data_IF_576094736709
#
_entry.id   IF_576094736709
#
_cell.length_a   1.000
_cell.length_b   1.000
_cell.length_c   1.000
_cell.angle_alpha   90.00
_cell.angle_beta   90.00
_cell.angle_gamma   90.00
#
_symmetry.space_group_name_H-M   'P 1'
#
loop_
_entity.id
_entity.type
_entity.pdbx_description
1 polymer ?
2 non-polymer ?
3 non-polymer ?
4 non-polymer ?
5 water ?
#
# COMPACT_ATOMS: atom_id res chain seq x y z
N UNK A 9 20.82 -12.66 -8.97
CA UNK A 9 19.82 -11.84 -9.64
C UNK A 9 18.89 -12.68 -10.50
N UNK A 10 19.28 -13.92 -10.74
CA UNK A 10 18.50 -14.84 -11.56
C UNK A 10 17.23 -15.26 -10.84
N UNK A 11 17.28 -15.29 -9.51
CA UNK A 11 16.11 -15.66 -8.71
C UNK A 11 15.06 -14.56 -8.74
N UNK A 12 15.51 -13.32 -8.92
CA UNK A 12 14.61 -12.18 -9.01
C UNK A 12 13.87 -12.15 -10.34
N UNK A 13 14.62 -12.34 -11.43
CA UNK A 13 14.04 -12.33 -12.77
C UNK A 13 13.05 -13.48 -12.94
N UNK A 14 13.34 -14.61 -12.32
CA UNK A 14 12.41 -15.74 -12.32
C UNK A 14 11.20 -15.41 -11.48
N UNK A 15 11.42 -14.65 -10.41
CA UNK A 15 10.33 -14.19 -9.56
C UNK A 15 9.38 -13.29 -10.31
N UNK A 16 9.94 -12.41 -11.13
CA UNK A 16 9.13 -11.53 -11.98
C UNK A 16 8.34 -12.35 -12.99
N UNK A 17 8.96 -13.41 -13.49
CA UNK A 17 8.31 -14.28 -14.48
C UNK A 17 7.13 -15.03 -13.89
N UNK A 18 7.33 -15.58 -12.70
CA UNK A 18 6.28 -16.33 -12.01
C UNK A 18 5.07 -15.45 -11.70
N UNK A 19 5.33 -14.25 -11.18
CA UNK A 19 4.28 -13.31 -10.87
C UNK A 19 3.49 -12.92 -12.11
N UNK A 20 4.20 -12.71 -13.22
CA UNK A 20 3.55 -12.42 -14.49
C UNK A 20 2.77 -13.63 -14.99
N UNK A 21 3.32 -14.82 -14.73
CA UNK A 21 2.71 -16.07 -15.16
C UNK A 21 1.36 -16.32 -14.51
N UNK A 22 1.28 -16.09 -13.21
CA UNK A 22 0.04 -16.26 -12.47
C UNK A 22 -1.06 -15.34 -12.98
N UNK A 23 -0.67 -14.11 -13.32
CA UNK A 23 -1.60 -13.13 -13.85
C UNK A 23 -2.21 -13.57 -15.18
N UNK A 24 -1.39 -14.20 -16.02
CA UNK A 24 -1.84 -14.68 -17.32
C UNK A 24 -2.77 -15.89 -17.15
N UNK A 25 -2.45 -16.76 -16.19
CA UNK A 25 -3.25 -17.94 -15.92
C UNK A 25 -4.62 -17.57 -15.35
N UNK A 26 -4.67 -16.47 -14.63
CA UNK A 26 -5.86 -16.04 -13.96
C UNK A 26 -6.60 -15.04 -14.80
N UNK A 27 -6.14 -14.84 -16.01
CA UNK A 27 -6.76 -13.87 -16.89
C UNK A 27 -8.17 -14.22 -17.24
N UNK A 28 -8.93 -13.22 -17.64
CA UNK A 28 -10.29 -13.41 -18.15
C UNK A 28 -10.23 -13.75 -19.63
N UNK A 29 -9.18 -13.31 -20.30
CA UNK A 29 -8.94 -13.63 -21.69
C UNK A 29 -7.48 -13.35 -22.06
N UNK A 30 -6.71 -14.28 -21.92
CA UNK A 30 -5.29 -14.18 -22.18
C UNK A 30 -5.01 -13.74 -23.61
N UNK A 31 -5.95 -14.03 -24.50
CA UNK A 31 -5.81 -13.68 -25.91
C UNK A 31 -6.20 -12.23 -26.17
N UNK A 32 -6.82 -11.60 -25.18
CA UNK A 32 -7.26 -10.22 -25.31
C UNK A 32 -6.26 -9.25 -24.67
N UNK A 33 -5.22 -9.81 -24.05
CA UNK A 33 -4.20 -9.00 -23.41
C UNK A 33 -3.43 -8.18 -24.43
N UNK A 34 -3.52 -6.85 -24.31
CA UNK A 34 -2.78 -5.94 -25.17
C UNK A 34 -1.30 -5.93 -24.78
N UNK A 35 -0.45 -6.39 -25.69
CA UNK A 35 0.98 -6.50 -25.42
C UNK A 35 1.65 -5.13 -25.29
N UNK A 36 1.03 -4.07 -25.87
CA UNK A 36 1.54 -2.71 -25.72
C UNK A 36 1.27 -2.21 -24.30
N UNK A 37 0.21 -2.52 -23.83
CA UNK A 37 -0.22 -2.07 -22.51
C UNK A 37 0.59 -2.73 -21.40
N UNK A 38 0.51 -4.05 -21.32
CA UNK A 38 1.17 -4.80 -20.24
C UNK A 38 2.69 -4.84 -20.42
N UNK A 39 3.15 -4.62 -21.64
CA UNK A 39 4.57 -4.60 -21.93
C UNK A 39 5.20 -3.33 -21.40
N UNK A 40 4.57 -2.20 -21.70
CA UNK A 40 5.06 -0.91 -21.25
C UNK A 40 4.86 -0.68 -19.77
N UNK A 41 3.77 -1.22 -19.24
CA UNK A 41 3.46 -1.07 -17.82
C UNK A 41 4.53 -1.71 -16.95
N UNK A 42 4.95 -2.91 -17.33
CA UNK A 42 6.04 -3.59 -16.65
C UNK A 42 7.35 -2.88 -16.91
N UNK A 43 7.48 -2.31 -18.12
CA UNK A 43 8.68 -1.58 -18.50
C UNK A 43 8.84 -0.32 -17.66
N UNK A 44 7.76 0.40 -17.46
CA UNK A 44 7.78 1.63 -16.67
C UNK A 44 8.09 1.35 -15.21
N UNK A 45 7.40 0.36 -14.64
CA UNK A 45 7.60 -0.01 -13.24
C UNK A 45 9.03 -0.48 -12.99
N UNK A 46 9.58 -1.20 -13.97
CA UNK A 46 10.95 -1.70 -13.87
C UNK A 46 11.95 -0.56 -14.06
N UNK A 47 11.66 0.32 -15.02
CA UNK A 47 12.52 1.46 -15.29
C UNK A 47 12.47 2.46 -14.14
N UNK A 48 11.28 2.64 -13.57
CA UNK A 48 11.10 3.51 -12.41
C UNK A 48 11.93 2.98 -11.25
N UNK A 49 11.92 1.66 -11.09
CA UNK A 49 12.73 1.00 -10.08
C UNK A 49 14.21 1.16 -10.36
N UNK A 50 14.59 1.01 -11.62
CA UNK A 50 15.98 1.19 -12.04
C UNK A 50 16.39 2.65 -11.85
N UNK A 51 15.43 3.55 -12.02
CA UNK A 51 15.69 4.98 -11.91
C UNK A 51 16.03 5.39 -10.47
N UNK A 52 15.07 5.20 -9.57
CA UNK A 52 15.19 5.76 -8.22
C UNK A 52 15.84 4.82 -7.21
N UNK A 53 16.22 3.72 -7.69
CA UNK A 53 16.87 2.77 -6.79
C UNK A 53 18.27 2.36 -7.25
N UNK A 54 18.64 2.77 -8.47
CA UNK A 54 19.95 2.39 -8.99
C UNK A 54 20.77 3.59 -9.46
N UNK A 55 20.29 4.29 -10.49
CA UNK A 55 21.04 5.39 -11.08
C UNK A 55 21.21 6.54 -10.07
N UNK A 56 22.35 7.24 -10.13
CA UNK A 56 22.70 8.29 -9.18
C UNK A 56 21.68 9.42 -9.11
N UNK A 57 21.30 9.98 -10.26
CA UNK A 57 20.37 11.11 -10.30
C UNK A 57 19.00 10.73 -9.76
N UNK A 58 18.56 9.52 -10.05
CA UNK A 58 17.27 9.03 -9.60
C UNK A 58 17.22 8.84 -8.10
N UNK A 59 18.34 8.44 -7.51
CA UNK A 59 18.44 8.26 -6.08
C UNK A 59 18.44 9.60 -5.35
N UNK A 60 18.99 10.62 -6.00
CA UNK A 60 19.07 11.95 -5.42
C UNK A 60 17.69 12.61 -5.42
N UNK A 61 16.86 12.26 -6.39
CA UNK A 61 15.51 12.79 -6.49
C UNK A 61 14.58 12.12 -5.49
N UNK A 62 14.85 10.85 -5.19
CA UNK A 62 14.03 10.09 -4.26
C UNK A 62 14.31 10.48 -2.82
N UNK A 63 15.59 10.75 -2.53
CA UNK A 63 15.99 11.17 -1.19
C UNK A 63 15.60 12.62 -0.93
N UNK A 64 15.33 13.36 -2.00
CA UNK A 64 14.92 14.74 -1.90
C UNK A 64 13.43 14.88 -1.66
N UNK A 65 12.66 13.97 -2.25
CA UNK A 65 11.20 13.97 -2.06
C UNK A 65 10.85 13.40 -0.70
N UNK A 66 11.67 12.47 -0.22
CA UNK A 66 11.45 11.84 1.08
C UNK A 66 11.78 12.79 2.22
N UNK A 67 12.83 13.58 2.05
CA UNK A 67 13.21 14.57 3.06
C UNK A 67 12.17 15.68 3.16
N UNK A 68 11.52 15.98 2.04
CA UNK A 68 10.44 16.97 2.02
C UNK A 68 9.23 16.43 2.78
N UNK A 69 8.92 15.16 2.55
CA UNK A 69 7.84 14.49 3.27
C UNK A 69 8.17 14.40 4.76
N UNK A 70 9.43 14.11 5.06
CA UNK A 70 9.89 13.99 6.44
C UNK A 70 9.79 15.32 7.19
N UNK A 71 9.93 16.42 6.45
CA UNK A 71 9.80 17.75 7.04
C UNK A 71 8.33 18.10 7.28
N UNK A 72 7.47 17.71 6.35
CA UNK A 72 6.03 17.92 6.49
C UNK A 72 5.49 17.15 7.69
N UNK A 73 5.99 15.94 7.88
CA UNK A 73 5.62 15.12 9.03
C UNK A 73 5.96 15.82 10.34
N UNK A 74 7.16 16.38 10.42
CA UNK A 74 7.60 17.09 11.61
C UNK A 74 6.82 18.37 11.87
N UNK A 75 6.43 19.04 10.80
CA UNK A 75 5.62 20.25 10.92
C UNK A 75 4.24 19.91 11.48
N UNK A 76 3.68 18.80 11.02
CA UNK A 76 2.39 18.34 11.50
C UNK A 76 2.45 17.89 12.94
N UNK A 77 3.65 17.51 13.38
CA UNK A 77 3.85 17.05 14.75
C UNK A 77 3.77 18.18 15.77
N UNK A 78 3.77 19.41 15.27
CA UNK A 78 3.58 20.57 16.14
C UNK A 78 2.14 20.61 16.64
N UNK A 79 1.23 20.04 15.86
CA UNK A 79 -0.17 19.99 16.22
C UNK A 79 -0.43 19.00 17.35
N UNK A 80 0.12 17.80 17.22
CA UNK A 80 -0.08 16.76 18.23
C UNK A 80 0.74 17.06 19.49
N UNK A 81 1.82 17.81 19.33
CA UNK A 81 2.65 18.21 20.46
C UNK A 81 1.91 19.23 21.32
N UNK A 82 1.02 19.99 20.69
CA UNK A 82 0.20 20.95 21.41
C UNK A 82 -0.89 20.25 22.21
N UNK A 83 -1.51 19.24 21.59
CA UNK A 83 -2.66 18.57 22.19
C UNK A 83 -2.25 17.63 23.31
N UNK A 84 -1.18 16.87 23.10
CA UNK A 84 -0.77 15.84 24.05
C UNK A 84 0.46 16.24 24.87
N UNK A 85 0.97 17.44 24.63
CA UNK A 85 2.03 18.03 25.44
C UNK A 85 3.26 17.19 25.68
N UNK A 86 3.48 16.82 26.94
CA UNK A 86 4.67 16.08 27.34
C UNK A 86 4.57 14.58 27.13
N UNK A 87 3.37 14.12 26.77
CA UNK A 87 3.17 12.69 26.49
C UNK A 87 3.81 12.29 25.17
N UNK A 88 4.20 13.29 24.38
CA UNK A 88 4.89 13.05 23.11
C UNK A 88 6.25 13.74 23.11
N UNK A 89 6.76 14.04 24.30
CA UNK A 89 8.05 14.72 24.43
C UNK A 89 9.18 13.71 24.62
N UNK A 90 10.38 14.22 24.91
CA UNK A 90 11.54 13.38 25.08
C UNK A 90 11.66 12.76 26.46
N UNK A 91 10.98 13.37 27.44
CA UNK A 91 11.04 12.88 28.81
C UNK A 91 10.28 11.57 28.98
N UNK A 92 9.46 11.24 27.99
CA UNK A 92 8.71 9.98 27.98
C UNK A 92 9.65 8.80 27.84
N UNK A 93 10.77 9.02 27.15
CA UNK A 93 11.75 7.97 26.92
C UNK A 93 12.63 7.75 28.14
N UNK A 94 12.81 8.81 28.93
CA UNK A 94 13.58 8.73 30.16
C UNK A 94 12.79 7.99 31.23
N UNK A 95 11.50 8.27 31.33
CA UNK A 95 10.66 7.70 32.37
C UNK A 95 10.22 6.27 32.05
N UNK A 96 9.91 6.02 30.79
CA UNK A 96 9.34 4.75 30.39
C UNK A 96 10.29 3.90 29.55
N UNK A 97 11.17 4.55 28.80
CA UNK A 97 12.11 3.84 27.94
C UNK A 97 11.49 3.53 26.59
N UNK A 98 11.44 2.25 26.25
CA UNK A 98 10.86 1.82 25.00
C UNK A 98 9.36 2.03 24.95
N UNK A 99 8.72 1.95 26.11
CA UNK A 99 7.29 2.14 26.21
C UNK A 99 6.91 3.61 26.25
N UNK A 100 7.90 4.48 26.15
CA UNK A 100 7.68 5.91 26.13
C UNK A 100 7.03 6.35 24.84
N UNK A 101 7.31 5.60 23.78
CA UNK A 101 6.71 5.87 22.48
C UNK A 101 5.25 5.43 22.47
N UNK A 102 4.35 6.38 22.71
CA UNK A 102 2.92 6.09 22.73
C UNK A 102 2.34 6.14 21.33
N UNK A 103 2.06 4.97 20.77
CA UNK A 103 1.59 4.86 19.39
C UNK A 103 0.35 5.69 19.10
N UNK A 104 -0.56 5.74 20.08
CA UNK A 104 -1.83 6.43 19.91
C UNK A 104 -1.66 7.93 19.74
N UNK A 105 -0.56 8.47 20.27
CA UNK A 105 -0.34 9.91 20.25
C UNK A 105 0.74 10.29 19.25
N UNK A 106 1.55 9.32 18.84
CA UNK A 106 2.67 9.57 17.94
C UNK A 106 2.31 9.38 16.48
N UNK A 107 1.57 8.30 16.20
CA UNK A 107 1.31 7.90 14.81
C UNK A 107 -0.09 8.27 14.33
N UNK A 108 -1.10 8.01 15.15
CA UNK A 108 -2.49 8.26 14.78
C UNK A 108 -2.81 9.73 14.44
N UNK A 109 -2.28 10.70 15.21
CA UNK A 109 -2.60 12.08 14.83
C UNK A 109 -2.02 12.51 13.48
N UNK A 110 -1.04 11.77 12.98
CA UNK A 110 -0.43 12.07 11.69
C UNK A 110 -1.43 11.88 10.56
N UNK A 111 -2.33 10.92 10.73
CA UNK A 111 -3.39 10.66 9.76
C UNK A 111 -4.31 11.86 9.63
N UNK A 112 -4.50 12.57 10.73
CA UNK A 112 -5.38 13.74 10.77
C UNK A 112 -4.77 14.92 10.02
N UNK A 113 -3.48 15.17 10.27
CA UNK A 113 -2.79 16.29 9.65
C UNK A 113 -2.63 16.10 8.14
N UNK A 114 -2.21 14.90 7.74
CA UNK A 114 -1.95 14.61 6.34
C UNK A 114 -3.23 14.57 5.52
N UNK A 115 -4.34 14.23 6.17
CA UNK A 115 -5.63 14.21 5.50
C UNK A 115 -6.13 15.62 5.28
N UNK A 116 -5.78 16.51 6.21
CA UNK A 116 -6.16 17.92 6.11
C UNK A 116 -5.31 18.62 5.06
N UNK A 117 -4.04 18.25 4.98
CA UNK A 117 -3.12 18.83 4.02
C UNK A 117 -3.49 18.46 2.58
N UNK A 118 -3.73 17.18 2.35
CA UNK A 118 -4.13 16.69 1.03
C UNK A 118 -5.43 17.34 0.60
N UNK A 119 -6.34 17.54 1.55
CA UNK A 119 -7.60 18.21 1.28
C UNK A 119 -7.38 19.65 0.85
N UNK A 120 -6.36 20.29 1.42
CA UNK A 120 -5.98 21.65 1.05
C UNK A 120 -5.36 21.67 -0.34
N UNK A 121 -4.48 20.72 -0.60
CA UNK A 121 -3.79 20.63 -1.88
C UNK A 121 -4.74 20.31 -3.03
N UNK A 122 -5.90 19.75 -2.70
CA UNK A 122 -6.94 19.50 -3.69
C UNK A 122 -7.69 20.79 -4.02
N UNK A 123 -7.96 21.59 -3.00
CA UNK A 123 -8.67 22.85 -3.17
C UNK A 123 -7.85 23.84 -3.99
N UNK A 124 -6.53 23.78 -3.86
CA UNK A 124 -5.64 24.69 -4.56
C UNK A 124 -5.39 24.23 -6.00
N UNK A 125 -5.79 23.00 -6.30
CA UNK A 125 -5.61 22.45 -7.63
C UNK A 125 -4.22 21.87 -7.84
N UNK A 126 -3.43 21.84 -6.77
CA UNK A 126 -2.07 21.31 -6.84
C UNK A 126 -2.08 19.81 -7.11
N UNK A 127 -2.96 19.10 -6.41
CA UNK A 127 -3.09 17.66 -6.57
C UNK A 127 -3.53 17.28 -7.99
N UNK A 128 -4.59 17.94 -8.47
CA UNK A 128 -5.13 17.69 -9.79
C UNK A 128 -4.08 17.94 -10.88
N UNK A 129 -3.22 18.93 -10.65
CA UNK A 129 -2.18 19.30 -11.61
C UNK A 129 -1.16 18.18 -11.79
N UNK A 130 -0.77 17.56 -10.69
CA UNK A 130 0.22 16.48 -10.71
C UNK A 130 -0.39 15.20 -11.27
N UNK A 131 -1.63 14.92 -10.86
CA UNK A 131 -2.35 13.74 -11.32
C UNK A 131 -2.57 13.76 -12.84
N UNK A 132 -2.91 14.94 -13.36
CA UNK A 132 -3.17 15.12 -14.78
C UNK A 132 -1.92 14.83 -15.62
N UNK A 133 -0.75 15.09 -15.04
CA UNK A 133 0.51 14.85 -15.74
C UNK A 133 0.91 13.38 -15.68
N UNK A 134 0.88 12.80 -14.49
CA UNK A 134 1.23 11.40 -14.30
C UNK A 134 0.22 10.47 -14.96
N UNK A 135 -1.06 10.85 -14.88
CA UNK A 135 -2.13 10.06 -15.46
C UNK A 135 -2.15 10.15 -16.98
N UNK A 136 -1.82 11.33 -17.50
CA UNK A 136 -1.80 11.55 -18.93
C UNK A 136 -0.64 10.85 -19.61
N UNK A 137 0.47 10.73 -18.90
CA UNK A 137 1.65 10.07 -19.42
C UNK A 137 1.44 8.57 -19.54
N UNK A 138 0.64 8.02 -18.64
CA UNK A 138 0.36 6.60 -18.63
C UNK A 138 -0.56 6.18 -19.78
N UNK A 139 -1.58 6.99 -20.04
CA UNK A 139 -2.56 6.65 -21.06
C UNK A 139 -2.00 6.80 -22.48
N UNK A 140 -1.00 7.67 -22.63
CA UNK A 140 -0.39 7.89 -23.93
C UNK A 140 0.71 6.87 -24.20
N UNK A 141 1.07 6.11 -23.17
CA UNK A 141 2.13 5.12 -23.29
C UNK A 141 1.59 3.70 -23.22
N UNK A 142 0.47 3.52 -22.53
CA UNK A 142 -0.10 2.19 -22.34
C UNK A 142 -1.38 1.99 -23.14
N UNK A 143 -2.01 3.10 -23.54
CA UNK A 143 -3.24 3.03 -24.30
C UNK A 143 -4.46 2.86 -23.43
N UNK A 144 -4.24 2.91 -22.11
CA UNK A 144 -5.34 2.82 -21.16
C UNK A 144 -6.24 4.05 -21.26
N UNK A 145 -7.48 3.92 -20.80
CA UNK A 145 -8.44 5.02 -20.92
C UNK A 145 -8.08 6.17 -19.99
N UNK A 146 -8.71 7.32 -20.24
CA UNK A 146 -8.43 8.55 -19.49
C UNK A 146 -8.75 8.41 -18.01
N UNK A 147 -9.95 7.92 -17.71
CA UNK A 147 -10.43 7.84 -16.34
C UNK A 147 -9.62 6.89 -15.46
N UNK A 148 -9.33 5.69 -15.98
CA UNK A 148 -8.62 4.69 -15.20
C UNK A 148 -7.15 5.07 -15.01
N UNK A 149 -6.64 5.92 -15.90
CA UNK A 149 -5.26 6.37 -15.81
C UNK A 149 -5.10 7.46 -14.76
N UNK A 150 -6.11 8.31 -14.64
CA UNK A 150 -6.10 9.37 -13.64
C UNK A 150 -6.25 8.78 -12.24
N UNK A 151 -7.14 7.80 -12.11
CA UNK A 151 -7.37 7.12 -10.84
C UNK A 151 -6.13 6.34 -10.40
N UNK A 152 -5.36 5.87 -11.38
CA UNK A 152 -4.14 5.13 -11.11
C UNK A 152 -3.07 6.06 -10.56
N UNK A 153 -2.94 7.24 -11.17
CA UNK A 153 -1.95 8.22 -10.75
C UNK A 153 -2.37 8.90 -9.44
N UNK A 154 -3.68 9.03 -9.24
CA UNK A 154 -4.19 9.63 -8.02
C UNK A 154 -3.90 8.74 -6.82
N UNK A 155 -3.92 7.44 -7.04
CA UNK A 155 -3.74 6.45 -5.97
C UNK A 155 -2.35 6.48 -5.34
N UNK A 156 -1.42 7.17 -5.98
CA UNK A 156 -0.07 7.33 -5.45
C UNK A 156 -0.11 8.10 -4.13
N UNK A 157 -1.05 9.04 -4.02
CA UNK A 157 -1.10 9.93 -2.88
C UNK A 157 -2.30 9.68 -1.97
N UNK A 158 -3.44 9.35 -2.56
CA UNK A 158 -4.65 9.14 -1.79
C UNK A 158 -5.13 7.68 -1.80
N UNK A 159 -6.11 7.39 -0.96
CA UNK A 159 -6.59 6.03 -0.78
C UNK A 159 -7.44 5.48 -1.89
N UNK A 160 -7.85 4.22 -1.74
CA UNK A 160 -8.58 3.49 -2.76
C UNK A 160 -9.97 4.04 -3.03
N UNK A 161 -10.57 4.67 -2.02
CA UNK A 161 -11.93 5.18 -2.15
C UNK A 161 -11.95 6.67 -2.48
N UNK A 162 -10.79 7.31 -2.39
CA UNK A 162 -10.69 8.74 -2.67
C UNK A 162 -10.13 9.02 -4.05
N UNK A 163 -9.34 8.08 -4.56
CA UNK A 163 -8.71 8.21 -5.87
C UNK A 163 -9.71 8.29 -7.04
N UNK A 164 -10.77 7.45 -7.05
CA UNK A 164 -11.68 7.55 -8.19
C UNK A 164 -12.53 8.82 -8.20
N UNK A 165 -12.44 9.62 -7.13
CA UNK A 165 -13.24 10.85 -7.03
C UNK A 165 -12.85 11.89 -8.07
N UNK A 166 -11.63 11.78 -8.60
CA UNK A 166 -11.16 12.70 -9.62
C UNK A 166 -11.80 12.39 -10.97
N UNK A 167 -12.44 11.22 -11.07
CA UNK A 167 -13.11 10.80 -12.29
C UNK A 167 -14.47 10.16 -11.96
N UNK A 168 -15.11 10.65 -10.91
CA UNK A 168 -16.37 10.07 -10.46
C UNK A 168 -17.56 10.18 -11.42
N UNK A 169 -17.59 11.18 -12.33
CA UNK A 169 -18.75 11.08 -13.23
C UNK A 169 -18.55 10.08 -14.36
N UNK A 170 -17.39 9.43 -14.41
CA UNK A 170 -17.10 8.47 -15.46
C UNK A 170 -17.16 7.03 -14.95
N UNK A 171 -17.28 6.88 -13.64
CA UNK A 171 -17.30 5.58 -12.99
C UNK A 171 -18.57 4.74 -13.24
N UNK A 172 -19.77 5.34 -13.17
CA UNK A 172 -20.94 4.47 -13.34
C UNK A 172 -21.07 3.87 -14.74
N UNK A 173 -20.40 4.44 -15.73
CA UNK A 173 -20.55 3.99 -17.11
C UNK A 173 -19.27 3.43 -17.72
N UNK A 174 -18.21 3.36 -16.94
CA UNK A 174 -16.95 2.81 -17.44
C UNK A 174 -17.06 1.29 -17.53
N UNK A 175 -16.23 0.71 -18.40
CA UNK A 175 -16.28 -0.73 -18.67
C UNK A 175 -15.83 -1.54 -17.47
N UNK A 176 -16.06 -2.85 -17.52
CA UNK A 176 -15.68 -3.76 -16.44
C UNK A 176 -14.16 -3.79 -16.27
N UNK A 177 -13.44 -3.60 -17.36
CA UNK A 177 -11.98 -3.56 -17.33
C UNK A 177 -11.48 -2.29 -16.67
N UNK A 178 -12.17 -1.18 -16.94
CA UNK A 178 -11.84 0.10 -16.31
C UNK A 178 -12.13 0.05 -14.81
N UNK A 179 -13.31 -0.43 -14.46
CA UNK A 179 -13.72 -0.53 -13.07
C UNK A 179 -12.79 -1.43 -12.27
N UNK A 180 -12.37 -2.52 -12.90
CA UNK A 180 -11.44 -3.47 -12.27
C UNK A 180 -10.08 -2.81 -12.06
N UNK A 181 -9.62 -2.06 -13.05
CA UNK A 181 -8.35 -1.36 -12.96
C UNK A 181 -8.39 -0.31 -11.86
N UNK A 182 -9.54 0.37 -11.74
CA UNK A 182 -9.75 1.35 -10.68
C UNK A 182 -9.64 0.68 -9.32
N UNK A 183 -10.26 -0.50 -9.19
CA UNK A 183 -10.17 -1.28 -7.96
C UNK A 183 -8.74 -1.69 -7.67
N UNK A 184 -7.99 -2.00 -8.73
CA UNK A 184 -6.62 -2.48 -8.59
C UNK A 184 -5.64 -1.36 -8.25
N UNK A 185 -5.93 -0.15 -8.71
CA UNK A 185 -5.09 0.99 -8.44
C UNK A 185 -5.04 1.30 -6.96
N UNK A 186 -6.16 1.10 -6.28
CA UNK A 186 -6.26 1.39 -4.87
C UNK A 186 -5.79 0.24 -4.00
N UNK A 187 -5.90 -0.97 -4.52
CA UNK A 187 -5.48 -2.16 -3.79
C UNK A 187 -3.97 -2.34 -3.85
N UNK A 188 -3.35 -1.80 -4.90
CA UNK A 188 -1.91 -1.94 -5.09
C UNK A 188 -1.14 -0.83 -4.38
N UNK A 189 -1.85 0.23 -3.99
CA UNK A 189 -1.21 1.38 -3.36
C UNK A 189 -1.72 1.63 -1.96
N UNK A 190 -1.24 2.71 -1.36
CA UNK A 190 -1.70 3.16 -0.05
C UNK A 190 -2.20 4.59 -0.13
N UNK A 191 -2.16 5.30 0.99
CA UNK A 191 -2.54 6.71 1.02
C UNK A 191 -1.44 7.54 1.67
N UNK A 192 -1.44 8.84 1.40
CA UNK A 192 -0.43 9.74 1.94
C UNK A 192 -0.48 9.82 3.46
N UNK A 193 -1.67 9.66 4.01
CA UNK A 193 -1.86 9.73 5.45
C UNK A 193 -1.19 8.57 6.18
N UNK A 194 -1.52 7.35 5.78
CA UNK A 194 -0.95 6.17 6.40
C UNK A 194 0.54 6.00 6.07
N UNK A 195 0.94 6.56 4.93
CA UNK A 195 2.34 6.55 4.53
C UNK A 195 3.19 7.24 5.59
N UNK A 196 2.78 8.44 5.98
CA UNK A 196 3.46 9.20 7.01
C UNK A 196 3.36 8.48 8.36
N UNK A 197 2.29 7.71 8.54
CA UNK A 197 2.10 6.93 9.74
C UNK A 197 3.12 5.82 9.84
N UNK A 198 3.31 5.09 8.74
CA UNK A 198 4.28 4.00 8.70
C UNK A 198 5.70 4.53 8.85
N UNK A 199 5.94 5.72 8.29
CA UNK A 199 7.25 6.36 8.39
C UNK A 199 7.57 6.71 9.84
N UNK A 200 6.53 7.04 10.60
CA UNK A 200 6.70 7.37 12.01
C UNK A 200 6.95 6.13 12.85
N UNK A 201 6.75 4.96 12.25
CA UNK A 201 6.94 3.69 12.94
C UNK A 201 8.32 3.10 12.68
N UNK A 202 9.08 3.77 11.81
CA UNK A 202 10.43 3.34 11.52
C UNK A 202 10.65 2.87 10.10
N UNK A 203 9.56 2.78 9.33
CA UNK A 203 9.65 2.36 7.94
C UNK A 203 10.31 3.45 7.09
N UNK A 204 11.31 3.05 6.32
CA UNK A 204 12.07 3.98 5.49
C UNK A 204 11.17 4.67 4.46
N UNK A 205 11.16 6.00 4.52
CA UNK A 205 10.30 6.81 3.64
C UNK A 205 10.62 6.60 2.17
N UNK A 206 11.91 6.40 1.88
CA UNK A 206 12.35 6.17 0.51
C UNK A 206 11.67 4.97 -0.13
N UNK A 207 11.42 3.94 0.69
CA UNK A 207 10.75 2.74 0.21
C UNK A 207 9.25 2.99 0.02
N UNK A 208 8.66 3.73 0.95
CA UNK A 208 7.23 4.02 0.90
C UNK A 208 6.88 4.91 -0.28
N UNK A 209 7.69 5.94 -0.51
CA UNK A 209 7.48 6.84 -1.63
C UNK A 209 7.66 6.10 -2.96
N UNK A 210 8.71 5.29 -3.03
CA UNK A 210 9.01 4.51 -4.22
C UNK A 210 7.87 3.55 -4.56
N UNK A 211 7.45 2.78 -3.57
CA UNK A 211 6.40 1.78 -3.74
C UNK A 211 5.07 2.44 -4.13
N UNK A 212 4.86 3.66 -3.63
CA UNK A 212 3.64 4.40 -3.93
C UNK A 212 3.59 4.83 -5.39
N UNK A 213 4.74 5.19 -5.94
CA UNK A 213 4.83 5.63 -7.33
C UNK A 213 4.82 4.46 -8.30
N UNK A 214 5.44 3.35 -7.90
CA UNK A 214 5.47 2.16 -8.74
C UNK A 214 4.12 1.46 -8.76
N UNK A 215 3.22 1.89 -7.89
CA UNK A 215 1.90 1.29 -7.79
C UNK A 215 1.01 1.67 -8.98
N UNK A 216 1.26 2.85 -9.54
CA UNK A 216 0.46 3.32 -10.66
C UNK A 216 0.68 2.49 -11.93
N UNK A 217 1.95 2.25 -12.33
CA UNK A 217 2.05 1.35 -13.49
C UNK A 217 1.83 -0.11 -13.10
N UNK A 218 2.23 -0.48 -11.89
CA UNK A 218 2.09 -1.85 -11.43
C UNK A 218 0.64 -2.26 -11.24
N UNK A 219 -0.19 -1.32 -10.80
CA UNK A 219 -1.61 -1.57 -10.61
C UNK A 219 -2.31 -1.78 -11.94
N UNK A 220 -1.95 -0.96 -12.92
CA UNK A 220 -2.51 -1.08 -14.26
C UNK A 220 -2.02 -2.34 -14.96
N UNK A 221 -0.78 -2.72 -14.65
CA UNK A 221 -0.14 -3.89 -15.26
C UNK A 221 -0.94 -5.17 -15.04
N UNK A 222 -1.19 -5.49 -13.78
CA UNK A 222 -1.89 -6.72 -13.42
C UNK A 222 -3.40 -6.59 -13.57
N UNK A 223 -3.86 -5.36 -13.81
CA UNK A 223 -5.27 -5.13 -14.08
C UNK A 223 -5.61 -5.45 -15.53
N UNK A 224 -4.65 -5.17 -16.41
CA UNK A 224 -4.84 -5.43 -17.84
C UNK A 224 -4.32 -6.81 -18.22
N UNK A 225 -3.74 -7.51 -17.25
CA UNK A 225 -3.31 -8.89 -17.46
C UNK A 225 -4.42 -9.85 -17.04
N UNK A 226 -5.02 -9.59 -15.89
CA UNK A 226 -6.07 -10.46 -15.36
C UNK A 226 -7.45 -10.03 -15.87
N UNK A 227 -7.53 -8.82 -16.42
CA UNK A 227 -8.78 -8.32 -16.96
C UNK A 227 -8.53 -7.32 -18.08
N UNK A 228 -8.16 -7.81 -19.28
CA UNK A 228 -7.90 -6.94 -20.43
C UNK A 228 -9.16 -6.25 -20.92
N UNK A 229 -9.02 -5.16 -21.66
CA UNK A 229 -10.16 -4.44 -22.18
C UNK A 229 -10.78 -5.17 -23.37
N UNK A 230 -12.04 -5.56 -23.22
CA UNK A 230 -12.75 -6.26 -24.29
C UNK A 230 -13.91 -5.41 -24.80
N UNK A 231 -14.23 -4.35 -24.06
CA UNK A 231 -15.29 -3.43 -24.45
C UNK A 231 -14.71 -2.15 -25.06
N UNK A 232 -15.57 -1.15 -25.24
CA UNK A 232 -15.14 0.13 -25.78
C UNK A 232 -15.37 1.27 -24.78
N UNK A 233 -14.31 1.69 -24.10
CA UNK A 233 -14.37 2.79 -23.13
C UNK A 233 -14.78 4.11 -23.77
N UNK A 234 -15.35 5.01 -22.97
CA UNK A 234 -15.79 6.31 -23.47
C UNK A 234 -14.70 7.36 -23.30
N UNK A 235 -14.97 8.56 -23.82
CA UNK A 235 -14.04 9.69 -23.73
C UNK A 235 -12.66 9.33 -24.28
N UNK A 247 -17.18 20.44 -3.29
CA UNK A 247 -16.06 21.35 -3.10
C UNK A 247 -16.34 22.34 -1.98
N UNK A 248 -15.43 22.44 -1.01
CA UNK A 248 -15.55 23.36 0.12
C UNK A 248 -15.61 24.83 -0.31
N UNK A 249 -16.19 25.68 0.54
CA UNK A 249 -16.37 27.09 0.21
C UNK A 249 -15.04 27.84 0.15
N UNK A 250 -14.09 27.42 0.99
CA UNK A 250 -12.78 28.03 1.01
C UNK A 250 -11.70 27.05 1.45
N UNK A 251 -10.46 27.52 1.50
CA UNK A 251 -9.31 26.67 1.81
C UNK A 251 -9.29 26.24 3.27
N UNK A 252 -9.90 27.04 4.14
CA UNK A 252 -9.94 26.69 5.56
C UNK A 252 -10.99 25.62 5.81
N UNK A 253 -12.07 25.66 5.04
CA UNK A 253 -13.10 24.63 5.10
C UNK A 253 -12.56 23.31 4.59
N UNK A 254 -11.72 23.36 3.57
CA UNK A 254 -11.09 22.18 3.01
C UNK A 254 -10.21 21.50 4.05
N UNK A 255 -9.45 22.31 4.79
CA UNK A 255 -8.60 21.80 5.86
C UNK A 255 -9.43 21.19 6.97
N UNK A 256 -10.56 21.82 7.27
CA UNK A 256 -11.46 21.34 8.32
C UNK A 256 -12.11 20.01 7.94
N UNK A 257 -12.55 19.91 6.70
CA UNK A 257 -13.16 18.70 6.20
C UNK A 257 -12.16 17.54 6.14
N UNK A 258 -10.93 17.85 5.75
CA UNK A 258 -9.88 16.86 5.70
C UNK A 258 -9.47 16.39 7.08
N UNK A 259 -9.51 17.30 8.03
CA UNK A 259 -9.17 16.98 9.42
C UNK A 259 -10.23 16.06 10.02
N UNK A 260 -11.48 16.30 9.67
CA UNK A 260 -12.59 15.49 10.16
C UNK A 260 -12.52 14.08 9.58
N UNK A 261 -12.18 13.99 8.30
CA UNK A 261 -12.05 12.70 7.64
C UNK A 261 -10.86 11.91 8.19
N UNK A 262 -9.78 12.62 8.51
CA UNK A 262 -8.60 12.00 9.09
C UNK A 262 -8.87 11.48 10.49
N UNK A 263 -9.62 12.26 11.26
CA UNK A 263 -10.00 11.88 12.62
C UNK A 263 -10.78 10.59 12.63
N UNK A 264 -11.77 10.48 11.74
CA UNK A 264 -12.59 9.29 11.63
C UNK A 264 -11.74 8.09 11.24
N UNK A 265 -10.77 8.32 10.36
CA UNK A 265 -9.84 7.27 9.94
C UNK A 265 -8.93 6.86 11.09
N UNK A 266 -8.44 7.85 11.83
CA UNK A 266 -7.55 7.61 12.95
C UNK A 266 -8.22 6.78 14.04
N UNK A 267 -9.50 7.03 14.27
CA UNK A 267 -10.26 6.27 15.25
C UNK A 267 -10.50 4.84 14.77
N UNK A 268 -10.78 4.69 13.49
CA UNK A 268 -11.00 3.38 12.90
C UNK A 268 -9.76 2.50 12.94
N UNK A 269 -8.62 3.09 12.59
CA UNK A 269 -7.35 2.36 12.59
C UNK A 269 -6.97 1.95 14.01
N UNK A 270 -7.15 2.87 14.95
CA UNK A 270 -6.83 2.61 16.35
C UNK A 270 -7.63 1.49 16.96
N UNK A 271 -8.94 1.49 16.71
CA UNK A 271 -9.83 0.46 17.23
C UNK A 271 -9.54 -0.89 16.59
N UNK A 272 -9.15 -0.86 15.32
CA UNK A 272 -8.82 -2.08 14.60
C UNK A 272 -7.55 -2.73 15.15
N UNK A 273 -6.56 -1.90 15.44
CA UNK A 273 -5.28 -2.38 15.95
C UNK A 273 -5.44 -2.96 17.36
N UNK A 274 -6.24 -2.32 18.19
CA UNK A 274 -6.53 -2.84 19.52
C UNK A 274 -7.20 -4.20 19.43
N UNK A 275 -8.15 -4.32 18.51
CA UNK A 275 -8.91 -5.54 18.34
C UNK A 275 -8.09 -6.66 17.69
N UNK A 276 -7.51 -6.37 16.53
CA UNK A 276 -6.80 -7.37 15.75
C UNK A 276 -5.61 -7.95 16.50
N UNK A 277 -4.77 -7.09 17.06
CA UNK A 277 -3.62 -7.52 17.84
C UNK A 277 -4.07 -8.33 19.04
N UNK A 278 -5.15 -7.89 19.68
CA UNK A 278 -5.74 -8.61 20.79
C UNK A 278 -6.30 -9.94 20.36
N UNK A 279 -6.91 -9.98 19.18
CA UNK A 279 -7.46 -11.21 18.64
C UNK A 279 -6.35 -12.19 18.27
N UNK A 280 -5.28 -11.67 17.67
CA UNK A 280 -4.12 -12.49 17.35
C UNK A 280 -3.51 -13.07 18.61
N UNK A 281 -3.48 -12.27 19.68
CA UNK A 281 -2.99 -12.71 20.97
C UNK A 281 -3.89 -13.82 21.52
N UNK A 282 -5.18 -13.72 21.24
CA UNK A 282 -6.14 -14.76 21.65
C UNK A 282 -5.96 -16.01 20.79
N UNK A 283 -5.72 -15.81 19.50
CA UNK A 283 -5.52 -16.92 18.57
C UNK A 283 -4.26 -17.71 18.94
N UNK A 284 -3.18 -17.00 19.26
CA UNK A 284 -1.93 -17.63 19.66
C UNK A 284 -2.08 -18.45 20.93
N UNK A 285 -2.89 -17.95 21.86
CA UNK A 285 -3.17 -18.66 23.10
C UNK A 285 -3.89 -19.98 22.84
N UNK A 286 -4.78 -19.96 21.86
CA UNK A 286 -5.51 -21.17 21.48
C UNK A 286 -4.65 -22.10 20.65
N UNK A 287 -3.83 -21.52 19.78
CA UNK A 287 -2.93 -22.32 18.93
C UNK A 287 -1.87 -23.02 19.77
N UNK A 288 -1.57 -22.47 20.92
CA UNK A 288 -0.61 -23.07 21.84
C UNK A 288 -1.21 -24.26 22.56
N UNK A 289 -2.53 -24.27 22.70
CA UNK A 289 -3.24 -25.35 23.35
C UNK A 289 -3.62 -26.44 22.37
N UNK A 290 -4.09 -26.04 21.19
CA UNK A 290 -4.45 -26.98 20.14
C UNK A 290 -3.18 -27.63 19.59
N UNK A 291 -2.13 -26.84 19.42
CA UNK A 291 -0.86 -27.34 18.92
C UNK A 291 -0.20 -28.30 19.90
N UNK A 292 -0.51 -28.15 21.17
CA UNK A 292 0.03 -29.01 22.21
C UNK A 292 -0.45 -30.43 22.08
N UNK A 293 -1.62 -30.60 21.47
CA UNK A 293 -2.21 -31.92 21.25
C UNK A 293 -1.42 -32.71 20.21
N UNK A 294 -0.63 -32.01 19.41
CA UNK A 294 0.18 -32.63 18.37
C UNK A 294 1.67 -32.42 18.62
N UNK A 295 2.01 -32.10 19.86
CA UNK A 295 3.40 -31.95 20.25
C UNK A 295 4.05 -30.65 19.80
N UNK A 296 3.23 -29.62 19.58
CA UNK A 296 3.74 -28.33 19.19
C UNK A 296 3.11 -27.21 20.02
N UNK A 297 3.49 -27.13 21.31
CA UNK A 297 2.88 -26.15 22.21
C UNK A 297 3.33 -24.72 21.93
N UNK A 298 4.42 -24.56 21.18
CA UNK A 298 4.94 -23.24 20.86
C UNK A 298 4.32 -22.69 19.57
N UNK A 299 3.31 -23.41 19.07
CA UNK A 299 2.65 -23.03 17.82
C UNK A 299 1.94 -21.68 17.94
N UNK A 300 2.26 -20.77 17.02
CA UNK A 300 1.63 -19.46 16.99
C UNK A 300 1.17 -19.11 15.58
N UNK A 301 0.56 -17.94 15.43
CA UNK A 301 0.08 -17.49 14.13
C UNK A 301 1.25 -17.09 13.23
N UNK A 302 2.31 -16.57 13.84
CA UNK A 302 3.49 -16.15 13.10
C UNK A 302 4.19 -17.34 12.45
N UNK A 303 4.24 -18.46 13.16
CA UNK A 303 4.84 -19.68 12.64
C UNK A 303 4.09 -20.20 11.43
N UNK A 304 2.76 -20.22 11.52
CA UNK A 304 1.92 -20.66 10.42
C UNK A 304 2.08 -19.77 9.19
N UNK A 305 1.92 -18.47 9.38
CA UNK A 305 2.04 -17.50 8.29
C UNK A 305 3.46 -17.50 7.72
N UNK A 306 4.45 -17.67 8.59
CA UNK A 306 5.83 -17.71 8.17
C UNK A 306 6.15 -18.95 7.35
N UNK A 307 5.72 -20.11 7.84
CA UNK A 307 5.96 -21.38 7.17
C UNK A 307 5.22 -21.48 5.84
N UNK A 308 4.12 -20.73 5.72
CA UNK A 308 3.27 -20.81 4.54
C UNK A 308 3.66 -19.80 3.46
N UNK A 309 4.21 -18.66 3.89
CA UNK A 309 4.58 -17.60 2.96
C UNK A 309 6.08 -17.55 2.70
N UNK A 310 6.82 -18.47 3.32
CA UNK A 310 8.26 -18.58 3.11
C UNK A 310 8.64 -18.87 1.64
N UNK A 311 7.91 -19.79 0.97
CA UNK A 311 8.24 -19.97 -0.45
C UNK A 311 7.97 -18.72 -1.27
N UNK A 312 6.89 -18.01 -0.95
CA UNK A 312 6.53 -16.78 -1.66
C UNK A 312 7.57 -15.70 -1.40
N UNK A 313 8.04 -15.61 -0.16
CA UNK A 313 9.07 -14.65 0.22
C UNK A 313 10.39 -15.00 -0.45
N UNK A 314 10.70 -16.30 -0.49
CA UNK A 314 11.93 -16.78 -1.11
C UNK A 314 11.93 -16.51 -2.61
N UNK A 315 10.73 -16.48 -3.20
CA UNK A 315 10.59 -16.30 -4.65
C UNK A 315 10.84 -14.86 -5.07
N UNK A 316 10.49 -13.91 -4.22
CA UNK A 316 10.61 -12.49 -4.57
C UNK A 316 12.00 -11.93 -4.27
N UNK A 317 12.88 -12.75 -3.72
CA UNK A 317 14.27 -12.35 -3.54
C UNK A 317 14.79 -12.36 -2.11
N UNK A 318 14.03 -12.95 -1.19
CA UNK A 318 14.46 -13.05 0.19
C UNK A 318 15.31 -14.30 0.41
N UNK A 319 16.50 -14.14 1.01
CA UNK A 319 17.42 -15.24 1.32
C UNK A 319 16.73 -16.41 2.03
N UNK A 320 17.28 -17.61 1.85
CA UNK A 320 16.67 -18.84 2.38
C UNK A 320 16.51 -18.81 3.89
N UNK A 321 17.49 -18.23 4.58
CA UNK A 321 17.48 -18.20 6.03
C UNK A 321 16.64 -17.05 6.60
N UNK A 322 16.04 -16.27 5.72
CA UNK A 322 15.22 -15.12 6.13
C UNK A 322 13.82 -15.17 5.52
N UNK A 323 13.55 -16.21 4.74
CA UNK A 323 12.28 -16.34 4.03
C UNK A 323 11.12 -16.60 4.99
N UNK A 324 11.38 -17.33 6.06
CA UNK A 324 10.34 -17.68 7.03
C UNK A 324 9.89 -16.46 7.83
N UNK A 325 10.85 -15.71 8.35
CA UNK A 325 10.56 -14.51 9.12
C UNK A 325 9.86 -13.47 8.25
N UNK A 326 10.32 -13.34 7.01
CA UNK A 326 9.70 -12.41 6.07
C UNK A 326 8.30 -12.88 5.69
N UNK A 327 8.09 -14.19 5.73
CA UNK A 327 6.79 -14.76 5.42
C UNK A 327 5.75 -14.44 6.47
N UNK A 328 6.21 -14.20 7.71
CA UNK A 328 5.32 -13.85 8.80
C UNK A 328 4.63 -12.52 8.55
N UNK A 329 5.40 -11.55 8.03
CA UNK A 329 4.90 -10.20 7.83
C UNK A 329 4.06 -10.08 6.57
N UNK A 330 4.53 -10.69 5.48
CA UNK A 330 3.81 -10.66 4.21
C UNK A 330 2.47 -11.38 4.35
N UNK A 331 2.48 -12.50 5.05
CA UNK A 331 1.27 -13.26 5.29
C UNK A 331 0.27 -12.51 6.14
N UNK A 332 0.77 -11.81 7.17
CA UNK A 332 -0.07 -11.05 8.07
C UNK A 332 -0.72 -9.86 7.35
N UNK A 333 0.03 -9.29 6.42
CA UNK A 333 -0.47 -8.19 5.59
C UNK A 333 -1.65 -8.64 4.73
N UNK A 334 -1.60 -9.90 4.29
CA UNK A 334 -2.63 -10.45 3.43
C UNK A 334 -3.88 -10.87 4.20
N UNK A 335 -3.68 -11.65 5.26
CA UNK A 335 -4.80 -12.20 6.03
C UNK A 335 -5.47 -11.14 6.90
N UNK A 336 -4.78 -10.04 7.14
CA UNK A 336 -5.35 -8.93 7.92
C UNK A 336 -5.26 -7.64 7.11
N UNK A 337 -4.26 -6.82 7.42
CA UNK A 337 -3.97 -5.63 6.64
C UNK A 337 -2.52 -5.21 6.85
N UNK A 338 -2.07 -4.24 6.05
CA UNK A 338 -0.66 -3.87 6.05
C UNK A 338 -0.28 -3.07 7.30
N UNK A 339 -1.27 -2.48 7.95
CA UNK A 339 -1.01 -1.69 9.16
C UNK A 339 -0.62 -2.61 10.31
N UNK A 340 -1.34 -3.72 10.43
CA UNK A 340 -1.04 -4.72 11.46
C UNK A 340 0.31 -5.38 11.17
N UNK A 341 0.59 -5.61 9.89
CA UNK A 341 1.85 -6.19 9.46
C UNK A 341 3.01 -5.26 9.77
N UNK A 342 2.84 -3.98 9.47
CA UNK A 342 3.86 -2.98 9.74
C UNK A 342 4.09 -2.82 11.24
N UNK A 343 3.04 -3.04 12.03
CA UNK A 343 3.12 -2.91 13.48
C UNK A 343 4.00 -3.99 14.09
N UNK A 344 4.04 -5.15 13.43
CA UNK A 344 4.86 -6.27 13.91
C UNK A 344 6.23 -6.24 13.26
N UNK A 345 6.35 -5.55 12.14
CA UNK A 345 7.60 -5.47 11.39
C UNK A 345 8.45 -4.29 11.84
N UNK A 346 7.81 -3.28 12.42
CA UNK A 346 8.49 -2.08 12.91
C UNK A 346 9.58 -2.37 13.95
N UNK A 347 9.34 -3.30 14.90
CA UNK A 347 10.44 -3.60 15.84
C UNK A 347 11.67 -4.19 15.17
N UNK A 348 11.50 -4.77 13.98
CA UNK A 348 12.61 -5.38 13.24
C UNK A 348 13.42 -4.34 12.48
N UNK A 349 13.09 -3.07 12.67
CA UNK A 349 13.81 -1.98 12.00
C UNK A 349 14.64 -1.17 12.99
N UNK A 350 14.59 -1.56 14.26
CA UNK A 350 15.34 -0.86 15.30
C UNK A 350 16.52 -1.71 15.78
N UNK A 351 17.28 -1.17 16.72
CA UNK A 351 18.45 -1.87 17.27
C UNK A 351 18.03 -2.94 18.26
N UNK A 352 16.76 -2.90 18.68
CA UNK A 352 16.24 -3.87 19.63
C UNK A 352 15.45 -4.96 18.91
N UNK A 353 15.85 -5.24 17.67
CA UNK A 353 15.16 -6.25 16.87
C UNK A 353 15.53 -7.66 17.31
N UNK A 354 14.52 -8.55 17.42
CA UNK A 354 14.77 -9.94 17.80
C UNK A 354 15.57 -10.69 16.75
N UNK A 355 15.40 -10.32 15.49
CA UNK A 355 16.15 -10.92 14.38
C UNK A 355 16.73 -9.82 13.48
N UNK A 356 18.04 -9.81 13.36
CA UNK A 356 18.72 -8.83 12.50
C UNK A 356 18.62 -9.25 11.03
N UNK A 357 17.87 -8.48 10.25
CA UNK A 357 17.65 -8.78 8.85
C UNK A 357 18.60 -7.97 7.96
N UNK A 358 18.88 -8.50 6.77
CA UNK A 358 19.72 -7.81 5.81
C UNK A 358 18.99 -6.58 5.25
N UNK A 359 19.76 -5.59 4.80
CA UNK A 359 19.18 -4.35 4.33
C UNK A 359 18.32 -4.54 3.08
N UNK A 360 18.64 -5.58 2.30
CA UNK A 360 17.85 -5.88 1.10
C UNK A 360 16.52 -6.50 1.50
N UNK A 361 16.54 -7.38 2.49
CA UNK A 361 15.33 -8.04 2.97
C UNK A 361 14.40 -7.03 3.62
N UNK A 362 14.97 -6.05 4.32
CA UNK A 362 14.20 -4.98 4.93
C UNK A 362 13.48 -4.16 3.87
N UNK A 363 14.11 -4.04 2.70
CA UNK A 363 13.51 -3.31 1.59
C UNK A 363 12.39 -4.11 0.94
N UNK A 364 12.63 -5.41 0.76
CA UNK A 364 11.66 -6.29 0.12
C UNK A 364 10.35 -6.37 0.91
N UNK A 365 10.46 -6.51 2.22
CA UNK A 365 9.29 -6.56 3.08
C UNK A 365 8.55 -5.21 3.06
N UNK A 366 9.32 -4.13 3.02
CA UNK A 366 8.75 -2.79 2.99
C UNK A 366 7.94 -2.53 1.73
N UNK A 367 8.40 -3.09 0.61
CA UNK A 367 7.72 -2.92 -0.67
C UNK A 367 6.55 -3.87 -0.81
N UNK A 368 6.69 -5.08 -0.28
CA UNK A 368 5.66 -6.11 -0.40
C UNK A 368 4.48 -5.85 0.54
N UNK A 369 4.71 -5.01 1.54
CA UNK A 369 3.67 -4.67 2.50
C UNK A 369 2.96 -3.37 2.13
N UNK A 370 3.66 -2.53 1.38
CA UNK A 370 3.12 -1.22 1.00
C UNK A 370 1.93 -1.35 0.04
N UNK A 371 0.77 -1.69 0.58
CA UNK A 371 -0.43 -1.84 -0.22
C UNK A 371 -1.66 -2.14 0.61
N UNK A 372 -2.82 -1.70 0.13
CA UNK A 372 -4.08 -1.93 0.81
C UNK A 372 -4.71 -3.25 0.38
N UNK A 373 -3.91 -4.11 -0.25
CA UNK A 373 -4.41 -5.38 -0.79
C UNK A 373 -4.71 -6.40 0.30
N UNK A 374 -5.99 -6.49 0.67
CA UNK A 374 -6.44 -7.52 1.60
C UNK A 374 -7.92 -7.82 1.40
N UNK A 375 -8.37 -8.93 1.96
CA UNK A 375 -9.75 -9.39 1.77
C UNK A 375 -10.77 -8.41 2.35
N UNK A 376 -10.38 -7.68 3.39
CA UNK A 376 -11.28 -6.74 4.04
C UNK A 376 -11.50 -5.49 3.21
N UNK A 377 -10.65 -5.28 2.21
CA UNK A 377 -10.74 -4.10 1.36
C UNK A 377 -11.84 -4.25 0.31
N UNK A 378 -12.33 -5.47 0.12
CA UNK A 378 -13.43 -5.71 -0.80
C UNK A 378 -14.70 -5.04 -0.29
N UNK A 379 -14.95 -5.17 1.01
CA UNK A 379 -16.08 -4.53 1.64
C UNK A 379 -15.90 -3.01 1.66
N UNK A 380 -14.64 -2.58 1.67
CA UNK A 380 -14.31 -1.16 1.63
C UNK A 380 -14.55 -0.60 0.23
N UNK A 381 -14.19 -1.36 -0.79
CA UNK A 381 -14.43 -0.98 -2.17
C UNK A 381 -15.93 -0.93 -2.46
N UNK A 382 -16.68 -1.80 -1.80
CA UNK A 382 -18.13 -1.82 -1.94
C UNK A 382 -18.77 -0.60 -1.30
N UNK A 383 -18.12 -0.06 -0.28
CA UNK A 383 -18.63 1.09 0.44
C UNK A 383 -18.29 2.41 -0.22
N UNK A 384 -17.00 2.65 -0.41
CA UNK A 384 -16.54 3.90 -0.99
C UNK A 384 -16.76 4.00 -2.48
N UNK A 385 -16.18 3.08 -3.23
CA UNK A 385 -16.31 3.06 -4.68
C UNK A 385 -17.74 2.70 -5.10
N UNK A 386 -18.41 1.91 -4.26
CA UNK A 386 -19.78 1.50 -4.53
C UNK A 386 -20.78 2.63 -4.45
N UNK A 387 -20.47 3.63 -3.64
CA UNK A 387 -21.36 4.79 -3.49
C UNK A 387 -21.28 5.71 -4.71
N UNK A 388 -20.21 5.55 -5.48
CA UNK A 388 -20.03 6.33 -6.69
C UNK A 388 -20.77 5.69 -7.87
N UNK A 389 -21.13 4.43 -7.71
CA UNK A 389 -21.86 3.69 -8.74
C UNK A 389 -22.65 2.55 -8.11
N UNK A 390 -23.84 2.86 -7.57
CA UNK A 390 -24.66 1.91 -6.82
C UNK A 390 -25.14 0.73 -7.67
N UNK A 391 -25.29 0.93 -8.98
CA UNK A 391 -25.71 -0.14 -9.86
C UNK A 391 -24.53 -1.00 -10.30
N UNK A 392 -23.35 -0.65 -9.83
CA UNK A 392 -22.14 -1.39 -10.18
C UNK A 392 -21.55 -2.12 -8.98
N UNK A 393 -22.31 -2.18 -7.89
CA UNK A 393 -21.86 -2.89 -6.70
C UNK A 393 -21.77 -4.40 -6.94
N UNK A 394 -22.62 -4.90 -7.85
CA UNK A 394 -22.60 -6.31 -8.19
C UNK A 394 -21.32 -6.69 -8.92
N UNK A 395 -20.81 -5.78 -9.73
CA UNK A 395 -19.59 -6.02 -10.49
C UNK A 395 -18.36 -5.91 -9.60
N UNK A 396 -18.43 -5.05 -8.59
CA UNK A 396 -17.34 -4.87 -7.64
C UNK A 396 -17.17 -6.12 -6.78
N UNK A 397 -18.29 -6.64 -6.28
CA UNK A 397 -18.28 -7.82 -5.43
C UNK A 397 -17.83 -9.06 -6.22
N UNK A 398 -18.13 -9.08 -7.50
CA UNK A 398 -17.77 -10.20 -8.36
C UNK A 398 -16.27 -10.22 -8.64
N UNK A 399 -15.72 -9.07 -9.01
CA UNK A 399 -14.31 -8.96 -9.35
C UNK A 399 -13.45 -8.68 -8.13
N UNK A 400 -14.07 -8.66 -6.96
CA UNK A 400 -13.39 -8.34 -5.71
C UNK A 400 -12.18 -9.20 -5.41
N UNK A 401 -12.37 -10.52 -5.46
CA UNK A 401 -11.30 -11.46 -5.16
C UNK A 401 -10.15 -11.36 -6.16
N UNK A 402 -10.48 -11.30 -7.44
CA UNK A 402 -9.48 -11.18 -8.50
C UNK A 402 -8.68 -9.88 -8.37
N UNK A 403 -9.35 -8.83 -7.89
CA UNK A 403 -8.72 -7.53 -7.74
C UNK A 403 -7.72 -7.51 -6.58
N UNK A 404 -8.05 -8.23 -5.51
CA UNK A 404 -7.15 -8.33 -4.36
C UNK A 404 -5.89 -9.08 -4.74
N UNK A 405 -6.06 -10.16 -5.51
CA UNK A 405 -4.92 -10.93 -6.02
C UNK A 405 -4.06 -10.05 -6.93
N UNK A 406 -4.71 -9.30 -7.81
CA UNK A 406 -4.02 -8.42 -8.74
C UNK A 406 -3.26 -7.33 -8.00
N UNK A 407 -3.82 -6.87 -6.88
CA UNK A 407 -3.18 -5.86 -6.07
C UNK A 407 -2.00 -6.40 -5.29
N UNK A 408 -2.12 -7.66 -4.87
CA UNK A 408 -1.05 -8.34 -4.14
C UNK A 408 0.16 -8.57 -5.04
N UNK A 409 -0.10 -8.97 -6.28
CA UNK A 409 0.97 -9.24 -7.24
C UNK A 409 1.76 -7.97 -7.58
N UNK A 410 1.08 -6.83 -7.57
CA UNK A 410 1.72 -5.56 -7.85
C UNK A 410 2.71 -5.19 -6.73
N UNK A 411 2.34 -5.49 -5.49
CA UNK A 411 3.21 -5.24 -4.36
C UNK A 411 4.41 -6.18 -4.37
N UNK A 412 4.16 -7.44 -4.72
CA UNK A 412 5.21 -8.45 -4.80
C UNK A 412 6.20 -8.14 -5.91
N UNK A 413 5.70 -7.64 -7.03
CA UNK A 413 6.55 -7.27 -8.16
C UNK A 413 7.44 -6.09 -7.79
N UNK A 414 6.85 -5.09 -7.14
CA UNK A 414 7.58 -3.92 -6.70
C UNK A 414 8.66 -4.29 -5.70
N UNK A 415 8.44 -5.38 -4.97
CA UNK A 415 9.40 -5.87 -4.00
C UNK A 415 10.53 -6.63 -4.69
N UNK A 416 10.19 -7.34 -5.75
CA UNK A 416 11.17 -8.10 -6.53
C UNK A 416 12.08 -7.14 -7.30
N UNK A 417 11.48 -6.11 -7.89
CA UNK A 417 12.23 -5.09 -8.61
C UNK A 417 13.17 -4.36 -7.65
N UNK A 418 12.66 -4.01 -6.48
CA UNK A 418 13.46 -3.33 -5.46
C UNK A 418 14.63 -4.19 -5.01
N UNK A 419 14.36 -5.48 -4.77
CA UNK A 419 15.39 -6.40 -4.35
C UNK A 419 16.41 -6.66 -5.44
N UNK A 420 15.98 -6.48 -6.69
CA UNK A 420 16.85 -6.68 -7.84
C UNK A 420 17.94 -5.60 -7.91
N UNK A 421 17.52 -4.34 -7.76
CA UNK A 421 18.45 -3.22 -7.87
C UNK A 421 19.12 -2.89 -6.54
N UNK A 422 19.00 -3.81 -5.57
CA UNK A 422 19.62 -3.63 -4.27
C UNK A 422 20.39 -4.89 -3.87
#
# INVERSE_FOLDING_TARGET
>A
GPAVPRMSLFMSCCGMAVLLGIAVLLSSNRKAINLRTVGGAFAIQFSLGAFILYVPWGQELLRGFSDAVSNVINYGNDGTSFLFGGLVSGKMFEVFGGGGFIFAFRVLPTLIFFSALISVLYYLGVMQWVIRILGGGLQKALGTSRAESMSAAANIFVGQTEAPLVVRPFVPKMTQSELFAVMCGGLASIAGGVLAGYASMGVKIEYLVAASFMAAPGGLLFAKLMMPETEKPQDNEDITLDGGDDKPANVIDAAAGGASAGLQLALNVGAMLIAFIGLIALINGMLGGIGGWFGMPELKLEMLLGWLFAPLAFLIGVPWNEATVAGEFIGLKTVANEFVAYSQFAPYLTEAAPVVLSEKTKAIISFALCGFANLSSIAILLGGLGSLAPKRRGDIARMGVKAVIAGTLSNLMAATIAGFFLSF
#
